data_IF_296414867062
#
_entry.id   IF_296414867062
#
_cell.length_a   1.000
_cell.length_b   1.000
_cell.length_c   1.000
_cell.angle_alpha   90.00
_cell.angle_beta   90.00
_cell.angle_gamma   90.00
#
_symmetry.space_group_name_H-M   'P 1'
#
loop_
_entity.id
_entity.type
_entity.pdbx_description
1 polymer ?
#
# COMPACT_ATOMS: atom_id res chain seq x y z
N UNK A 1 -10.65 6.34 -32.48
CA UNK A 1 -9.22 7.36 -32.18
C UNK A 1 -8.30 6.97 -32.01
N UNK A 2 -7.08 7.44 -32.04
CA UNK A 2 -5.45 6.79 -32.30
C UNK A 2 -5.03 7.67 -31.33
N UNK A 3 -3.72 6.94 -30.81
CA UNK A 3 -3.17 7.92 -29.74
C UNK A 3 -1.79 8.14 -30.53
N UNK A 4 -1.23 9.42 -30.79
CA UNK A 4 -0.21 10.24 -31.50
C UNK A 4 0.98 9.55 -31.42
N UNK A 5 1.52 8.96 -30.16
CA UNK A 5 2.47 8.42 -29.64
C UNK A 5 2.66 7.02 -28.94
N UNK A 6 3.67 6.43 -28.40
CA UNK A 6 3.84 5.89 -27.63
C UNK A 6 3.65 6.09 -26.20
N UNK A 7 4.34 7.59 -25.90
CA UNK A 7 3.80 8.43 -24.19
C UNK A 7 2.30 8.28 -24.30
N UNK A 8 1.50 8.30 -25.25
CA UNK A 8 0.60 8.72 -25.45
C UNK A 8 -1.00 7.67 -25.47
N UNK A 9 -0.62 6.55 -25.48
CA UNK A 9 -1.05 5.54 -25.44
C UNK A 9 -0.79 4.42 -24.22
N UNK A 10 1.04 5.28 -23.61
CA UNK A 10 1.45 4.56 -22.14
C UNK A 10 0.15 4.89 -21.05
N UNK A 11 0.26 6.38 -21.31
CA UNK A 11 -0.28 7.63 -20.51
C UNK A 11 -1.94 6.69 -20.07
N UNK A 12 -3.04 6.92 -21.17
CA UNK A 12 -4.00 5.99 -21.77
C UNK A 12 -4.24 4.60 -20.93
N UNK A 13 -3.36 3.73 -21.19
CA UNK A 13 -3.44 2.39 -20.47
C UNK A 13 -3.07 2.52 -18.63
N UNK A 14 -2.02 3.25 -18.62
CA UNK A 14 -1.43 3.03 -16.76
C UNK A 14 -2.59 4.46 -16.11
N UNK A 15 -2.51 5.36 -16.90
CA UNK A 15 -2.80 6.31 -15.82
C UNK A 15 -3.82 6.21 -14.85
N UNK A 16 -5.32 6.02 -15.39
CA UNK A 16 -6.58 5.22 -14.67
C UNK A 16 -6.14 4.30 -13.42
N UNK A 17 -4.99 3.17 -13.74
CA UNK A 17 -4.69 2.09 -13.16
C UNK A 17 -3.90 3.06 -11.56
N UNK A 18 -2.82 3.42 -12.24
CA UNK A 18 -2.26 4.83 -10.63
C UNK A 18 -3.65 5.49 -10.06
N UNK A 19 -4.11 6.18 -10.60
CA UNK A 19 -5.31 7.19 -10.26
C UNK A 19 -5.77 6.18 -9.10
N UNK A 20 -6.64 5.04 -9.80
CA UNK A 20 -7.12 4.01 -8.80
C UNK A 20 -6.47 3.82 -7.47
N UNK A 21 -5.57 3.19 -8.01
CA UNK A 21 -4.51 2.72 -6.76
C UNK A 21 -4.29 3.73 -6.06
N UNK A 22 -3.62 5.02 -6.02
CA UNK A 22 -3.18 6.08 -5.26
C UNK A 22 -4.53 6.58 -4.38
N UNK A 23 -5.89 6.71 -5.55
CA UNK A 23 -6.89 7.28 -4.37
C UNK A 23 -7.41 6.29 -3.45
N UNK A 24 -7.44 5.21 -3.48
CA UNK A 24 -8.01 3.76 -2.57
C UNK A 24 -6.88 3.78 -1.65
N UNK A 25 -5.76 3.64 -1.83
CA UNK A 25 -4.97 3.51 -0.98
C UNK A 25 -5.17 5.17 0.41
N UNK A 26 -5.20 6.35 -0.64
CA UNK A 26 -5.31 7.36 -0.03
C UNK A 26 -6.33 7.37 0.72
N UNK A 27 -7.51 7.29 0.42
CA UNK A 27 -8.87 6.75 1.07
C UNK A 27 -9.16 5.82 2.51
N UNK A 28 -8.06 5.34 2.20
CA UNK A 28 -7.85 4.13 3.32
C UNK A 28 -7.07 4.79 4.42
N UNK A 29 -6.02 5.71 4.20
CA UNK A 29 -5.51 6.43 5.08
C UNK A 29 -6.36 7.17 6.14
N UNK A 30 -6.92 8.03 5.07
CA UNK A 30 -7.63 9.05 5.49
C UNK A 30 -8.86 8.37 6.56
N UNK A 31 -9.99 7.25 5.73
CA UNK A 31 -10.57 6.93 6.60
C UNK A 31 -9.73 6.07 8.47
N UNK A 32 -8.76 5.13 8.15
CA UNK A 32 -8.27 5.13 9.32
C UNK A 32 -7.85 6.75 10.27
N UNK A 33 -7.79 7.38 9.62
CA UNK A 33 -7.26 8.41 10.66
C UNK A 33 -8.60 9.59 11.47
N UNK A 34 -9.42 9.12 10.92
CA UNK A 34 -10.95 9.42 11.14
C UNK A 34 -11.82 8.35 12.49
N UNK A 35 -11.34 7.42 12.62
CA UNK A 35 -11.70 6.64 13.15
C UNK A 35 -11.20 7.24 15.18
N UNK A 36 -12.51 7.02 16.13
CA UNK A 36 -11.94 7.57 17.50
C UNK A 36 -10.46 6.68 17.33
N UNK A 37 -9.76 7.83 18.38
CA UNK A 37 -8.20 7.35 18.87
C UNK A 37 -8.68 5.81 19.50
N UNK A 38 -9.56 5.32 20.36
CA UNK A 38 -9.40 4.38 21.05
C UNK A 38 -10.03 3.08 20.54
N UNK A 39 -10.23 3.28 19.34
CA UNK A 39 -10.59 2.33 18.05
C UNK A 39 -9.26 1.61 17.17
N UNK A 40 -8.54 3.00 17.33
CA UNK A 40 -7.43 2.62 15.52
C UNK A 40 -6.57 1.66 16.00
N UNK A 41 -6.29 0.89 17.53
CA UNK A 41 -5.21 0.10 17.21
C UNK A 41 -6.02 -1.26 17.23
N UNK A 42 -7.35 -1.27 17.52
CA UNK A 42 -8.03 -3.01 16.98
C UNK A 42 -7.91 -2.61 15.18
N UNK A 43 -8.30 -1.61 15.26
CA UNK A 43 -8.89 -1.63 12.94
C UNK A 43 -7.63 -1.68 12.44
N UNK A 44 -6.39 -1.76 12.91
CA UNK A 44 -5.30 -1.25 12.24
C UNK A 44 -4.78 -1.98 11.04
N UNK A 45 -5.18 -3.39 11.54
CA UNK A 45 -4.75 -4.69 10.19
C UNK A 45 -6.02 -4.32 9.09
N UNK A 46 -7.29 -4.06 9.69
CA UNK A 46 -8.53 -4.40 9.31
C UNK A 46 -8.32 -3.63 7.75
N UNK A 47 -8.55 -2.34 8.24
CA UNK A 47 -8.36 -0.96 7.05
C UNK A 47 -7.37 -1.41 5.97
N UNK A 48 -6.63 -1.63 6.75
CA UNK A 48 -5.20 -1.63 6.18
C UNK A 48 -5.21 -2.53 5.14
N UNK A 49 -5.91 -3.75 5.34
CA UNK A 49 -6.03 -5.15 4.83
C UNK A 49 -7.09 -5.27 3.44
N UNK A 50 -8.31 -4.65 4.10
CA UNK A 50 -9.26 -4.48 2.86
C UNK A 50 -8.91 -3.31 1.72
N UNK A 51 -8.09 -2.45 2.07
CA UNK A 51 -7.81 -1.62 1.29
C UNK A 51 -7.02 -2.41 0.13
N UNK A 52 -5.85 -3.46 0.58
CA UNK A 52 -4.80 -4.48 0.06
C UNK A 52 -5.57 -5.33 -1.00
N UNK A 53 -6.99 -5.94 -0.53
CA UNK A 53 -7.33 -6.89 -0.59
C UNK A 53 -8.42 -6.38 -2.02
N UNK A 54 -8.84 -5.15 -2.11
CA UNK A 54 -9.59 -4.53 -2.92
C UNK A 54 -8.82 -4.00 -4.29
N UNK A 55 -7.68 -3.01 -3.69
CA UNK A 55 -6.07 -3.07 -4.77
C UNK A 55 -6.15 -4.24 -5.79
N UNK A 56 -5.83 -5.34 -4.93
CA UNK A 56 -5.45 -6.66 -5.44
C UNK A 56 -6.51 -7.06 -6.50
N UNK A 57 -7.43 -7.09 -6.09
CA UNK A 57 -8.55 -7.49 -7.04
C UNK A 57 -8.84 -6.24 -8.67
N UNK A 58 -8.79 -5.14 -8.80
CA UNK A 58 -8.60 -4.26 -9.31
C UNK A 58 -7.63 -4.41 -9.91
N UNK A 59 -6.27 -4.70 -9.67
CA UNK A 59 -4.77 -4.82 -10.57
C UNK A 59 -5.35 -5.93 -11.25
N UNK A 60 -6.17 -7.55 -10.95
CA UNK A 60 -6.27 -8.54 -11.70
C UNK A 60 -6.97 -8.30 -12.76
N UNK A 61 -8.09 -7.66 -12.46
CA UNK A 61 -8.93 -7.13 -13.64
C UNK A 61 -8.09 -6.50 -14.28
N UNK A 62 -7.19 -5.88 -14.42
CA UNK A 62 -6.54 -4.55 -14.87
C UNK A 62 -4.79 -5.20 -15.38
N UNK A 63 -3.95 -6.12 -15.11
CA UNK A 63 -3.74 -6.78 -15.43
C UNK A 63 -2.21 -6.27 -16.20
N UNK A 64 -2.50 -6.33 -17.30
CA UNK A 64 -1.45 -5.51 -18.22
C UNK A 64 -1.38 -4.22 -18.33
N UNK A 65 -1.95 -3.48 -17.53
CA UNK A 65 -1.55 -1.97 -17.57
C UNK A 65 -0.91 -2.16 -15.93
N UNK A 66 -1.29 -2.75 -14.95
CA UNK A 66 -0.93 -2.68 -13.71
C UNK A 66 0.88 -3.27 -13.97
N UNK A 67 1.10 -4.05 -14.68
CA UNK A 67 2.41 -4.76 -14.86
C UNK A 67 3.00 -3.49 -15.64
N UNK A 68 2.96 -2.89 -16.54
CA UNK A 68 3.19 -1.78 -17.29
C UNK A 68 3.65 -0.79 -15.88
N UNK A 69 2.81 0.01 -15.67
CA UNK A 69 3.09 0.56 -14.50
C UNK A 69 4.26 0.22 -13.59
N UNK A 70 3.63 -0.95 -13.08
CA UNK A 70 5.16 -1.60 -12.27
C UNK A 70 6.41 -1.76 -12.97
N UNK A 71 6.61 -2.24 -13.99
CA UNK A 71 7.74 -2.56 -14.96
C UNK A 71 8.51 -1.49 -15.82
N UNK A 72 7.51 -0.37 -16.12
CA UNK A 72 7.76 0.31 -17.84
C UNK A 72 7.60 1.96 -17.11
N UNK A 73 7.56 2.28 -16.27
CA UNK A 73 7.55 3.60 -15.71
C UNK A 73 8.79 4.56 -15.68
N UNK A 74 9.78 3.92 -15.72
CA UNK A 74 10.91 4.98 -15.69
C UNK A 74 11.10 5.96 -16.79
N UNK A 75 11.19 7.15 -16.46
CA UNK A 75 11.12 7.75 -17.55
C UNK A 75 9.69 8.56 -17.78
N UNK A 76 8.88 8.33 -17.19
CA UNK A 76 7.46 8.83 -16.90
C UNK A 76 6.56 9.56 -15.41
N UNK A 77 5.89 10.34 -15.24
CA UNK A 77 5.31 10.94 -14.38
C UNK A 77 4.63 9.80 -12.91
N UNK A 78 4.67 8.18 -13.53
CA UNK A 78 4.57 7.22 -12.55
C UNK A 78 5.66 6.55 -11.87
N UNK A 79 6.79 6.62 -12.33
CA UNK A 79 8.20 5.98 -11.94
C UNK A 79 8.18 6.06 -10.68
N UNK A 80 7.57 7.09 -9.53
CA UNK A 80 7.45 7.19 -7.83
C UNK A 80 6.74 6.74 -7.65
N UNK A 81 5.80 5.42 -7.71
CA UNK A 81 4.70 5.20 -7.51
C UNK A 81 4.54 4.59 -5.95
N UNK A 82 5.71 3.87 -5.95
CA UNK A 82 6.34 2.69 -4.56
C UNK A 82 6.72 3.63 -3.59
N UNK A 83 7.67 4.92 -4.20
CA UNK A 83 8.08 5.42 -3.07
C UNK A 83 7.12 6.32 -2.58
N UNK A 84 6.45 6.92 -2.80
CA UNK A 84 5.02 7.71 -2.89
C UNK A 84 4.07 7.17 -1.80
N UNK A 85 3.71 5.77 -1.78
CA UNK A 85 2.67 4.50 -1.56
C UNK A 85 3.49 4.62 -0.20
N UNK A 86 4.55 4.28 0.05
CA UNK A 86 5.91 4.25 1.21
C UNK A 86 6.07 5.52 1.94
N UNK A 87 6.21 6.64 1.02
CA UNK A 87 5.80 8.20 2.05
C UNK A 87 4.32 7.91 3.05
N UNK A 88 3.23 8.40 2.39
CA UNK A 88 2.20 8.06 2.72
C UNK A 88 2.10 7.28 3.55
N UNK A 89 2.33 5.86 3.80
CA UNK A 89 2.49 4.95 4.72
C UNK A 89 3.46 5.12 5.65
N UNK A 90 4.54 5.51 6.04
CA UNK A 90 5.20 6.70 6.66
C UNK A 90 4.58 7.70 7.50
N UNK A 91 4.16 8.18 6.68
CA UNK A 91 3.46 9.69 7.27
C UNK A 91 2.25 8.72 8.21
N UNK A 92 1.18 8.06 7.92
CA UNK A 92 -0.46 7.53 8.45
C UNK A 92 0.72 6.93 9.86
N UNK A 93 1.88 5.95 9.90
CA UNK A 93 2.32 5.21 10.99
C UNK A 93 2.47 6.14 11.58
N UNK A 94 3.54 7.47 11.79
CA UNK A 94 4.41 9.08 12.64
C UNK A 94 2.71 9.14 13.37
N UNK A 95 1.77 9.46 12.52
CA UNK A 95 0.35 9.88 13.15
C UNK A 95 -0.09 8.99 13.86
N UNK A 96 -0.34 7.79 13.97
CA UNK A 96 -0.79 6.50 14.82
C UNK A 96 -0.19 6.51 15.58
N UNK A 97 1.63 6.51 15.76
CA UNK A 97 2.64 6.80 17.02
C UNK A 97 2.02 7.58 18.03
N UNK A 98 1.57 8.90 17.45
CA UNK A 98 0.90 10.23 18.29
C UNK A 98 -0.32 9.38 18.85
N UNK A 99 -1.27 9.06 18.33
CA UNK A 99 -2.07 8.40 18.40
C UNK A 99 -2.09 7.09 20.06
N UNK A 100 -1.33 6.72 19.77
CA UNK A 100 -1.02 5.15 20.84
C UNK A 100 -0.29 5.93 22.27
N UNK A 101 0.43 7.28 21.96
CA UNK A 101 1.73 8.09 22.61
C UNK A 101 -0.13 8.86 23.57
N UNK A 102 -1.08 9.56 22.99
CA UNK A 102 -2.17 9.84 23.67
C UNK A 102 -3.25 8.46 24.65
N UNK A 103 -3.47 7.75 23.87
CA UNK A 103 -3.94 6.40 25.01
C UNK A 103 -2.86 5.77 25.84
N UNK A 104 -1.95 6.38 26.11
CA UNK A 104 -1.39 5.97 27.02
C UNK A 104 -0.20 4.64 26.83
N UNK A 105 0.08 4.18 25.99
CA UNK A 105 0.52 3.11 25.11
C UNK A 105 1.78 3.86 24.00
N UNK A 106 2.63 4.40 24.78
CA UNK A 106 3.86 5.27 23.83
C UNK A 106 4.75 4.12 22.89
N UNK A 107 4.53 3.62 21.81
CA UNK A 107 5.94 3.24 21.12
C UNK A 107 7.24 3.46 20.92
N UNK A 108 8.05 2.69 21.37
CA UNK A 108 9.46 2.71 21.45
C UNK A 108 10.23 3.79 20.17
N UNK A 109 11.03 4.35 19.77
CA UNK A 109 11.33 5.16 18.45
C UNK A 109 11.53 3.94 17.94
N UNK A 110 10.89 4.50 16.71
CA UNK A 110 11.39 3.37 15.62
C UNK A 110 12.48 4.14 14.73
N UNK A 111 13.50 3.52 14.13
CA UNK A 111 14.62 4.05 13.28
C UNK A 111 14.07 4.31 12.09
N UNK A 112 14.04 5.28 11.72
CA UNK A 112 13.77 5.65 10.27
C UNK A 112 14.30 5.16 9.16
N UNK A 113 15.29 4.61 8.69
CA UNK A 113 15.68 3.59 7.96
C UNK A 113 15.29 2.25 7.90
N UNK A 114 14.94 1.68 9.15
CA UNK A 114 14.25 0.51 9.04
C UNK A 114 12.88 0.59 9.15
N UNK A 115 12.14 1.77 9.09
CA UNK A 115 11.03 1.87 8.61
C UNK A 115 10.39 1.92 7.40
N UNK A 116 11.33 2.49 6.91
CA UNK A 116 11.89 2.96 5.64
C UNK A 116 11.94 1.02 4.99
N UNK A 117 12.72 0.31 4.88
CA UNK A 117 13.17 -0.45 4.43
C UNK A 117 11.93 -2.14 5.01
N UNK A 118 11.41 -1.87 5.60
CA UNK A 118 10.20 -2.55 6.25
C UNK A 118 8.71 -2.20 5.05
N UNK A 119 8.19 -0.58 5.29
CA UNK A 119 7.41 -0.68 4.54
C UNK A 119 7.80 -0.54 2.95
N UNK A 120 8.89 -0.54 2.35
CA UNK A 120 9.27 -0.80 1.19
C UNK A 120 9.03 -2.28 0.94
N UNK A 121 9.59 -3.05 1.79
CA UNK A 121 9.67 -4.39 1.61
C UNK A 121 7.94 -5.02 1.84
N UNK A 122 6.96 -4.19 2.22
CA UNK A 122 5.62 -4.79 2.66
C UNK A 122 5.25 -4.64 0.72
N UNK A 123 5.47 -3.66 0.29
CA UNK A 123 5.06 -2.88 -0.59
C UNK A 123 5.89 -4.03 -2.20
N UNK A 124 7.00 -3.93 -2.29
CA UNK A 124 7.57 -4.88 -3.25
C UNK A 124 6.69 -6.53 -3.17
N UNK A 125 6.96 -7.12 -1.95
CA UNK A 125 6.26 -8.62 -1.87
C UNK A 125 4.66 -8.50 -1.76
N UNK A 126 4.09 -7.44 -1.85
CA UNK A 126 2.56 -7.28 -2.19
C UNK A 126 2.41 -7.09 -3.90
N UNK A 127 3.75 -6.24 -4.39
CA UNK A 127 3.12 -6.30 -5.92
C UNK A 127 4.14 -7.32 -6.73
N UNK A 128 4.78 -8.22 -6.22
CA UNK A 128 5.11 -9.54 -6.64
C UNK A 128 4.47 -10.45 -6.67
N UNK A 129 3.29 -10.53 -6.32
CA UNK A 129 2.31 -11.29 -6.72
C UNK A 129 0.99 -11.07 -7.93
N UNK A 130 1.41 -9.69 -8.78
CA UNK A 130 0.94 -9.38 -9.77
C UNK A 130 1.77 -9.51 -10.99
N UNK A 131 3.26 -9.54 -10.40
CA UNK A 131 4.43 -9.35 -11.31
C UNK A 131 4.30 -11.12 -11.71
N UNK A 132 4.17 -11.78 -11.02
CA UNK A 132 4.92 -12.99 -11.21
C UNK A 132 3.43 -13.86 -11.77
N UNK A 133 2.23 -12.98 -11.94
CA UNK A 133 1.10 -13.88 -12.71
C UNK A 133 0.32 -15.00 -11.75
N UNK A 134 0.81 -14.70 -10.29
CA UNK A 134 0.02 -15.36 -9.46
C UNK A 134 -1.29 -15.90 -9.64
N UNK A 135 -2.37 -16.72 -9.47
CA UNK A 135 -3.49 -17.01 -9.50
C UNK A 135 -4.48 -16.31 -8.33
N UNK A 136 -5.25 -15.85 -8.67
CA UNK A 136 -6.14 -14.78 -7.78
C UNK A 136 -6.43 -15.68 -6.33
N UNK A 137 -6.76 -16.44 -6.65
CA UNK A 137 -7.67 -17.21 -5.34
C UNK A 137 -6.19 -17.65 -3.89
N UNK A 138 -5.05 -18.23 -4.75
CA UNK A 138 -3.44 -18.09 -3.82
C UNK A 138 -3.25 -17.19 -3.53
N UNK A 139 -3.20 -15.82 -4.64
CA UNK A 139 -3.06 -14.05 -4.53
C UNK A 139 -3.69 -13.92 -2.73
N UNK A 140 -4.90 -14.19 -2.81
CA UNK A 140 -5.94 -13.54 -1.65
C UNK A 140 -5.07 -14.71 -0.77
N UNK A 141 -5.04 -15.74 -0.55
CA UNK A 141 -4.82 -16.36 1.00
C UNK A 141 -3.75 -15.74 1.34
N UNK A 142 -1.90 -15.51 0.36
CA UNK A 142 -0.91 -15.14 0.28
C UNK A 142 -1.36 -14.04 1.43
N UNK A 143 -1.68 -12.80 0.37
CA UNK A 143 -2.61 -11.44 0.74
C UNK A 143 -2.39 -11.38 2.60
N UNK A 144 -3.51 -12.45 2.60
CA UNK A 144 -4.18 -12.56 4.11
C UNK A 144 -3.07 -12.96 5.23
N UNK A 145 -2.01 -13.86 4.98
CA UNK A 145 -1.04 -14.34 5.39
C UNK A 145 0.44 -13.17 5.42
N UNK A 146 0.01 -12.72 4.30
CA UNK A 146 1.39 -11.27 4.79
C UNK A 146 0.28 -9.98 5.56
N UNK A 147 -0.37 -9.63 5.81
CA UNK A 147 -1.25 -8.65 6.71
C UNK A 147 -0.88 -8.87 8.28
N UNK A 148 -1.40 -10.73 8.28
CA UNK A 148 -1.10 -11.00 9.56
C UNK A 148 0.50 -10.90 9.92
N UNK A 149 0.93 -11.76 9.36
CA UNK A 149 2.95 -10.95 9.36
C UNK A 149 2.91 -9.92 9.99
N UNK A 150 2.94 -8.90 8.56
CA UNK A 150 3.48 -7.15 9.06
C UNK A 150 2.60 -6.53 10.39
N UNK A 151 1.20 -7.07 10.56
CA UNK A 151 0.73 -6.39 11.78
C UNK A 151 1.44 -6.58 12.79
N UNK A 152 1.37 -8.15 12.97
CA UNK A 152 2.31 -8.84 14.09
C UNK A 152 3.60 -8.26 14.49
N UNK A 153 4.28 -7.80 13.18
CA UNK A 153 5.30 -7.38 13.78
C UNK A 153 5.42 -5.99 13.63
N UNK A 154 4.35 -5.28 13.47
CA UNK A 154 4.54 -4.01 13.86
C UNK A 154 3.73 -3.84 14.89
N UNK A 155 2.97 -4.53 15.49
CA UNK A 155 2.62 -4.14 17.23
C UNK A 155 4.33 -4.88 17.77
N UNK A 156 4.65 -5.53 17.32
CA UNK A 156 6.20 -5.68 18.33
C UNK A 156 6.66 -4.21 18.40
N UNK A 157 7.22 -4.30 17.09
CA UNK A 157 7.98 -2.98 16.99
C UNK A 157 7.42 -1.62 17.86
N UNK A 158 6.18 -1.43 17.68
CA UNK A 158 5.36 -0.58 18.52
C UNK A 158 5.23 -0.86 19.77
N UNK A 159 5.65 -1.89 20.45
CA UNK A 159 5.46 -2.02 22.05
C UNK A 159 3.90 -2.50 21.98
N UNK A 160 2.96 -2.89 21.51
CA UNK A 160 1.61 -3.06 21.74
C UNK A 160 1.48 -4.92 21.89
#
# INVERSE_FOLDING_TARGET
GYYASKAELYEALVGEVYTHMMTKFCEAQDKFASLPPEEQPEQMGDVSGDCLQDMLLYAYQHRNACKLLLTRSEGTRYAGMLDELARIEATSTHDYLKVLERLGRPSPPIDEHLEHMIITGMFNTYFEMILHDMPLEKAKVYLKEMREFYTAGWAKIMGQ
#
